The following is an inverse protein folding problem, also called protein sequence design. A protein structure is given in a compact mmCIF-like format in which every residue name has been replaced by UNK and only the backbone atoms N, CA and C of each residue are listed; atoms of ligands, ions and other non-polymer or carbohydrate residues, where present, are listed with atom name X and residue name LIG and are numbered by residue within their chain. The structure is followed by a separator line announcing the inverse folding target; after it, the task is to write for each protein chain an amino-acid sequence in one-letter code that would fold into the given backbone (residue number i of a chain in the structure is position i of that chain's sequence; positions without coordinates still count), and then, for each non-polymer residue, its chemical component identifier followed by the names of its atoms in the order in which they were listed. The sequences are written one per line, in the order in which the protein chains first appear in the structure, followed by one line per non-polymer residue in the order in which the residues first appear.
data_IF_278457377714
#
_entry.id   IF_278457377714
#
_cell.length_a   1.000
_cell.length_b   1.000
_cell.length_c   1.000
_cell.angle_alpha   90.00
_cell.angle_beta   90.00
_cell.angle_gamma   90.00
#
_symmetry.space_group_name_H-M   'P 1'
#
loop_
_entity.id
_entity.type
_entity.pdbx_description
1 polymer ?
#
# COMPACT_ATOMS: atom_id res chain seq x y z
N UNK A 1 12.93 -1.94 -25.46
CA UNK A 1 13.10 -3.13 -25.02
C UNK A 1 11.74 -3.01 -23.84
N UNK A 2 10.29 -3.45 -24.38
CA UNK A 2 9.81 -3.64 -23.12
C UNK A 2 9.75 -5.66 -22.13
N UNK A 3 9.87 -4.69 -20.89
CA UNK A 3 9.99 -5.74 -20.19
C UNK A 3 8.41 -6.62 -19.59
N UNK A 4 7.34 -7.10 -19.76
CA UNK A 4 6.19 -7.68 -19.47
C UNK A 4 6.36 -8.27 -17.83
N UNK A 5 7.27 -8.26 -17.24
CA UNK A 5 6.91 -8.68 -15.64
C UNK A 5 6.88 -7.39 -14.91
N UNK A 6 6.20 -7.30 -14.12
CA UNK A 6 5.34 -6.52 -13.42
C UNK A 6 6.21 -6.60 -12.09
N UNK A 7 7.25 -7.27 -12.32
CA UNK A 7 7.85 -7.52 -10.38
C UNK A 7 9.20 -7.07 -10.69
N UNK A 8 9.57 -7.67 -9.21
CA UNK A 8 11.04 -7.47 -9.06
C UNK A 8 11.66 -8.65 -8.92
N UNK A 9 12.83 -8.98 -8.82
CA UNK A 9 13.96 -10.62 -9.22
C UNK A 9 13.03 -11.45 -7.65
N UNK A 10 12.57 -11.03 -6.85
CA UNK A 10 11.82 -11.44 -5.41
C UNK A 10 10.41 -12.31 -6.09
N UNK A 11 10.22 -11.50 -6.83
CA UNK A 11 8.43 -12.18 -7.51
C UNK A 11 8.90 -12.82 -8.70
N UNK A 12 10.09 -12.98 -9.22
CA UNK A 12 10.36 -13.77 -10.54
C UNK A 12 10.64 -15.57 -9.82
N UNK A 13 11.56 -15.19 -8.72
CA UNK A 13 11.73 -16.66 -7.62
C UNK A 13 10.61 -16.83 -7.02
N UNK A 14 9.45 -16.27 -6.08
CA UNK A 14 8.43 -17.01 -6.00
C UNK A 14 7.70 -17.29 -7.00
N UNK A 15 7.01 -17.24 -8.26
CA UNK A 15 6.84 -17.46 -9.25
C UNK A 15 7.55 -19.18 -9.48
N UNK A 16 8.91 -19.29 -10.04
CA UNK A 16 9.69 -20.41 -10.58
C UNK A 16 9.35 -21.38 -9.14
N UNK A 17 9.53 -20.80 -7.84
CA UNK A 17 9.31 -22.34 -6.94
C UNK A 17 7.66 -23.01 -7.02
N UNK A 18 6.69 -21.96 -6.73
CA UNK A 18 5.38 -22.39 -7.18
C UNK A 18 5.52 -23.32 -8.14
N UNK A 19 5.67 -22.62 -9.33
CA UNK A 19 5.64 -23.41 -10.34
C UNK A 19 6.04 -24.67 -10.83
N UNK A 20 7.58 -24.75 -10.09
CA UNK A 20 8.53 -26.08 -9.94
C UNK A 20 7.58 -26.91 -8.89
N UNK A 21 6.74 -26.66 -8.07
CA UNK A 21 6.25 -27.24 -6.72
C UNK A 21 4.83 -27.34 -7.52
N UNK A 22 4.30 -26.96 -8.30
CA UNK A 22 2.94 -27.27 -8.65
C UNK A 22 2.53 -28.35 -10.02
N UNK A 23 3.83 -27.93 -10.70
CA UNK A 23 4.17 -28.90 -12.05
C UNK A 23 5.11 -29.47 -11.92
N UNK A 24 5.54 -30.05 -11.63
CA UNK A 24 6.64 -31.52 -11.08
C UNK A 24 6.88 -32.09 -12.51
N UNK A 25 7.98 -31.96 -13.27
CA UNK A 25 8.01 -33.10 -14.48
C UNK A 25 7.57 -32.16 -15.64
N UNK A 26 7.01 -31.31 -15.53
CA UNK A 26 6.04 -30.94 -16.93
C UNK A 26 6.36 -29.71 -17.11
N UNK A 27 6.05 -29.97 -18.68
CA UNK A 27 6.80 -28.90 -19.74
C UNK A 27 5.31 -27.74 -19.37
N UNK A 28 5.84 -26.52 -18.80
CA UNK A 28 5.02 -25.51 -18.53
C UNK A 28 4.43 -24.59 -19.62
N UNK A 29 3.11 -24.34 -20.69
CA UNK A 29 2.64 -23.86 -21.57
C UNK A 29 2.82 -22.43 -20.90
N UNK A 30 2.78 -21.09 -22.17
CA UNK A 30 2.77 -20.28 -21.77
C UNK A 30 1.22 -19.47 -21.22
N UNK A 31 0.35 -20.26 -21.87
CA UNK A 31 -1.10 -20.05 -21.16
C UNK A 31 -1.22 -20.56 -19.68
N UNK A 32 -0.20 -21.48 -19.01
CA UNK A 32 -0.46 -21.85 -17.99
C UNK A 32 0.49 -20.69 -17.11
N UNK A 33 1.54 -20.49 -17.63
CA UNK A 33 2.28 -19.31 -17.03
C UNK A 33 1.26 -17.77 -16.94
N UNK A 34 0.72 -17.66 -17.89
CA UNK A 34 0.28 -16.43 -18.00
C UNK A 34 -1.39 -16.60 -16.92
N UNK A 35 -1.40 -17.70 -16.75
CA UNK A 35 -3.05 -17.94 -15.38
C UNK A 35 -2.46 -17.28 -14.48
N UNK A 36 -0.77 -18.50 -13.98
CA UNK A 36 -0.19 -18.34 -12.77
C UNK A 36 -0.23 -16.82 -12.75
N UNK A 37 0.27 -16.00 -13.32
CA UNK A 37 0.91 -14.41 -12.94
C UNK A 37 -0.40 -13.83 -13.01
N UNK A 38 -1.65 -14.06 -13.24
CA UNK A 38 -2.58 -13.35 -13.08
C UNK A 38 -3.10 -13.54 -11.71
N UNK A 39 -3.49 -15.07 -11.39
CA UNK A 39 -3.52 -15.37 -9.96
C UNK A 39 -2.85 -14.85 -9.07
N UNK A 40 -1.45 -14.52 -9.48
CA UNK A 40 -0.19 -14.02 -8.25
C UNK A 40 -0.90 -12.88 -8.35
N UNK A 41 -1.32 -12.09 -9.26
CA UNK A 41 -1.07 -10.70 -9.01
C UNK A 41 -2.73 -10.17 -7.94
N UNK A 42 -3.79 -11.16 -8.36
CA UNK A 42 -4.98 -11.43 -7.22
C UNK A 42 -4.68 -11.94 -6.50
N UNK A 43 -4.15 -12.74 -6.34
CA UNK A 43 -3.58 -13.52 -4.74
C UNK A 43 -2.62 -12.47 -3.93
N UNK A 44 -1.43 -12.26 -4.36
CA UNK A 44 -1.29 -11.06 -4.02
C UNK A 44 -1.85 -9.61 -3.85
N UNK A 45 -2.62 -9.60 -2.99
CA UNK A 45 -3.84 -8.09 -2.73
C UNK A 45 -2.38 -7.10 -2.89
N UNK A 46 -1.59 -7.03 -3.52
CA UNK A 46 -1.00 -5.77 -3.97
C UNK A 46 -1.46 -5.30 -5.09
N UNK A 47 -2.39 -4.93 -5.03
CA UNK A 47 -2.55 -3.34 -5.66
C UNK A 47 -1.00 -2.52 -5.65
N UNK A 48 -0.44 -2.79 -6.42
CA UNK A 48 1.25 -2.48 -6.31
C UNK A 48 1.17 -1.27 -5.97
N UNK A 49 1.52 -1.28 -4.43
CA UNK A 49 1.66 0.03 -3.44
C UNK A 49 2.11 1.39 -4.57
N UNK A 50 3.13 1.11 -4.86
CA UNK A 50 3.53 2.18 -6.00
C UNK A 50 3.16 2.36 -7.32
N UNK A 51 2.51 1.64 -8.01
CA UNK A 51 1.10 2.22 -8.93
C UNK A 51 0.22 2.87 -8.20
N UNK A 52 -0.11 2.55 -7.10
CA UNK A 52 -1.31 4.03 -6.71
C UNK A 52 -0.19 5.33 -6.02
N UNK A 53 0.37 5.18 -5.55
CA UNK A 53 1.63 6.22 -5.37
C UNK A 53 2.21 6.73 -7.12
N UNK A 54 2.04 6.35 -7.76
CA UNK A 54 2.37 6.71 -9.56
C UNK A 54 1.32 7.37 -9.77
N UNK A 55 -0.39 7.00 -9.68
CA UNK A 55 -1.29 7.29 -10.18
C UNK A 55 -1.28 8.84 -9.40
N UNK A 56 -1.21 8.90 -8.25
CA UNK A 56 -1.89 9.98 -7.66
C UNK A 56 -0.25 10.94 -7.69
N UNK A 57 0.78 10.91 -7.88
CA UNK A 57 1.96 11.62 -8.62
C UNK A 57 1.66 12.34 -9.93
N UNK A 58 0.84 11.65 -10.73
CA UNK A 58 0.99 11.83 -11.94
C UNK A 58 -0.77 12.52 -12.35
N UNK A 59 -1.09 12.88 -10.98
CA UNK A 59 -2.91 13.75 -11.27
C UNK A 59 -2.00 14.72 -11.12
N UNK A 60 -3.13 15.89 -11.62
CA UNK A 60 -2.94 17.03 -12.19
C UNK A 60 -3.36 17.58 -10.63
N UNK A 61 -2.08 19.08 -10.41
CA UNK A 61 -2.21 19.59 -9.26
C UNK A 61 -2.08 18.73 -7.85
N UNK A 62 -1.41 17.52 -8.21
CA UNK A 62 -0.72 17.10 -6.97
C UNK A 62 0.51 17.87 -6.76
N UNK A 63 0.17 18.31 -4.71
CA UNK A 63 1.10 18.55 -4.02
C UNK A 63 1.52 17.34 -3.04
N UNK A 64 3.01 17.24 -2.43
CA UNK A 64 2.95 16.25 -1.56
C UNK A 64 2.63 16.67 0.18
N UNK A 65 2.61 18.23 0.34
CA UNK A 65 2.12 18.27 1.73
C UNK A 65 0.87 18.72 1.83
N UNK A 66 -0.01 18.48 0.81
CA UNK A 66 -1.32 18.20 0.91
C UNK A 66 -2.07 16.56 0.66
N UNK A 67 -0.68 15.66 -0.13
CA UNK A 67 -1.38 14.46 0.22
C UNK A 67 -0.60 14.04 1.40
N UNK A 68 0.40 14.57 2.53
CA UNK A 68 0.68 13.92 2.93
C UNK A 68 -0.41 14.38 4.43
N UNK A 69 -0.76 15.39 4.53
CA UNK A 69 -1.80 16.10 5.53
C UNK A 69 -3.17 15.10 5.41
N UNK A 70 -3.64 14.71 4.45
CA UNK A 70 -4.75 13.74 4.11
C UNK A 70 -4.23 12.80 4.35
N UNK A 71 -3.28 11.78 4.83
CA UNK A 71 -2.86 10.34 5.01
C UNK A 71 -2.23 10.66 6.38
N UNK A 72 -1.94 11.81 7.12
CA UNK A 72 -1.96 11.96 8.46
C UNK A 72 -3.08 11.97 8.65
N UNK A 73 -4.35 13.22 8.00
CA UNK A 73 -5.65 12.76 8.90
C UNK A 73 -6.59 11.52 8.98
N UNK A 74 -6.29 10.97 8.30
CA UNK A 74 -7.07 9.15 8.04
C UNK A 74 -6.60 8.92 9.17
N UNK A 75 -5.09 8.47 9.85
CA UNK A 75 -4.23 7.82 10.52
C UNK A 75 -5.09 8.44 12.07
N UNK A 76 -4.98 9.43 11.80
CA UNK A 76 -5.33 10.28 13.29
C UNK A 76 -6.93 9.94 13.61
N UNK A 77 -7.72 10.08 12.62
CA UNK A 77 -9.12 9.78 12.79
C UNK A 77 -9.18 8.17 13.15
N UNK A 78 -8.40 7.58 12.38
CA UNK A 78 -8.71 5.83 12.59
C UNK A 78 -7.79 5.64 14.24
N UNK A 79 -6.80 6.27 14.72
CA UNK A 79 -6.67 5.76 15.91
C UNK A 79 -7.61 6.44 17.11
N UNK A 80 -8.53 7.69 16.86
CA UNK A 80 -9.50 7.87 17.21
C UNK A 80 -10.96 6.93 17.65
N UNK A 81 -10.86 6.17 16.48
CA UNK A 81 -12.11 5.51 16.37
C UNK A 81 -11.59 4.17 17.35
N UNK A 82 -10.55 3.48 16.90
CA UNK A 82 -9.95 2.74 17.66
C UNK A 82 -9.45 3.08 19.04
N UNK A 83 -9.57 3.90 19.42
CA UNK A 83 -8.93 4.41 20.90
C UNK A 83 -10.41 4.77 21.93
N UNK A 84 -11.54 4.90 20.49
CA UNK A 84 -12.48 5.39 21.55
C UNK A 84 -12.73 6.45 22.23
N UNK A 85 -11.99 7.86 21.27
CA UNK A 85 -11.77 9.21 21.28
C UNK A 85 -10.43 9.92 22.53
N UNK A 86 -9.92 8.15 23.10
CA UNK A 86 -9.03 8.49 23.96
C UNK A 86 -8.05 8.78 23.29
N UNK A 87 -7.91 10.17 23.45
CA UNK A 87 -6.53 11.12 22.75
C UNK A 87 -5.29 10.73 23.66
N UNK A 88 -5.10 9.96 24.86
CA UNK A 88 -3.90 9.69 25.20
C UNK A 88 -3.45 8.16 24.75
N UNK A 89 -4.54 7.49 24.29
CA UNK A 89 -4.45 5.80 23.44
C UNK A 89 -4.07 5.92 22.09
N UNK A 90 -4.82 6.83 21.46
CA UNK A 90 -4.43 7.36 19.98
C UNK A 90 -3.58 7.91 20.09
N UNK A 91 -2.68 8.85 20.69
CA UNK A 91 -1.26 9.66 20.39
C UNK A 91 -0.18 8.20 20.59
N UNK A 92 -0.64 7.32 21.60
CA UNK A 92 0.33 6.21 21.70
C UNK A 92 0.40 5.49 20.71
N UNK A 93 -0.82 4.89 20.15
CA UNK A 93 -0.64 4.03 19.17
C UNK A 93 -0.41 4.67 17.67
N UNK A 94 -0.55 6.11 17.40
CA UNK A 94 0.46 6.51 16.61
C UNK A 94 1.95 6.94 16.72
N UNK A 95 2.44 6.39 17.99
CA UNK A 95 3.58 6.85 18.39
C UNK A 95 4.21 8.56 18.43
N UNK A 96 3.39 9.24 18.76
CA UNK A 96 3.56 10.34 18.77
C UNK A 96 3.21 11.01 20.49
N UNK A 97 3.46 12.14 20.69
CA UNK A 97 3.17 12.68 22.04
C UNK A 97 1.47 13.42 22.03
N UNK A 98 1.21 13.21 22.83
CA UNK A 98 -0.28 13.49 23.17
C UNK A 98 -0.43 15.30 22.78
N UNK A 99 0.45 15.93 23.17
CA UNK A 99 0.41 17.60 23.22
C UNK A 99 0.83 17.51 21.25
N UNK A 100 1.67 16.69 20.84
CA UNK A 100 1.90 16.61 19.58
C UNK A 100 1.00 16.16 18.25
N UNK A 101 -0.29 15.06 19.05
CA UNK A 101 -1.48 14.97 18.44
C UNK A 101 -2.34 15.93 18.34
N UNK A 102 -2.35 16.67 19.32
CA UNK A 102 -3.73 17.72 19.47
C UNK A 102 -3.35 18.84 18.71
N UNK A 103 -1.31 19.69 18.50
CA UNK A 103 -1.37 20.60 17.23
C UNK A 103 -1.49 20.32 16.34
N UNK A 104 -1.40 18.60 15.53
CA UNK A 104 -1.66 18.08 14.19
C UNK A 104 -3.19 18.52 14.21
N UNK A 105 -4.05 18.19 14.90
CA UNK A 105 -5.83 18.55 15.00
C UNK A 105 -6.15 19.16 14.42
N UNK A 106 -5.32 20.37 15.58
CA UNK A 106 -6.00 21.78 15.63
C UNK A 106 -5.59 22.58 14.26
N UNK A 107 -4.43 22.27 13.49
CA UNK A 107 -4.02 22.85 12.27
C UNK A 107 -4.85 21.75 11.16
N UNK A 108 -5.34 21.46 11.28
CA UNK A 108 -6.09 20.59 10.15
C UNK A 108 -7.58 20.73 10.07
N UNK A 109 -8.29 21.30 11.30
CA UNK A 109 -9.75 22.09 11.51
C UNK A 109 -9.87 23.56 11.41
N UNK A 110 -8.24 24.18 11.00
CA UNK A 110 -8.32 25.77 10.59
C UNK A 110 -9.14 26.32 9.10
N UNK A 111 -8.99 24.75 8.18
CA UNK A 111 -9.69 25.05 6.80
C UNK A 111 -11.16 24.82 6.76
N UNK A 112 -11.17 24.98 7.69
CA UNK A 112 -13.29 25.04 7.13
C UNK A 112 -14.04 26.00 7.61
#
# INVERSE_FOLDING_TARGET
MLYDFPGNVRELRNIIIRLSAKYPGQTIKKSVLEQEMMQLTSRHGDLNEMDVFRKNLKAKGFQLNDELKRIEKEYINLALQESLNNMSKAASMLGVNRSTLYGRMDRTEEMH
#
